data_IF_397379638188
#
_entry.id   IF_397379638188
#
_cell.length_a   1.000
_cell.length_b   1.000
_cell.length_c   1.000
_cell.angle_alpha   90.00
_cell.angle_beta   90.00
_cell.angle_gamma   90.00
#
_symmetry.space_group_name_H-M   'P 1'
#
loop_
_entity.id
_entity.type
_entity.pdbx_description
1 polymer ?
#
# COMPACT_ATOMS: atom_id res chain seq x y z
N UNK A 1 23.83 7.56 7.76
CA UNK A 1 22.79 8.65 7.27
C UNK A 1 24.11 9.44 5.89
N UNK A 2 23.92 8.98 4.68
CA UNK A 2 24.73 9.59 3.99
C UNK A 2 23.92 9.73 2.31
N UNK A 3 23.15 8.70 2.02
CA UNK A 3 22.56 7.76 0.86
C UNK A 3 21.06 9.02 0.34
N UNK A 4 20.74 9.79 1.71
CA UNK A 4 19.17 10.29 1.09
C UNK A 4 19.72 11.96 0.53
N UNK A 5 20.74 12.17 1.17
CA UNK A 5 20.78 13.67 0.56
C UNK A 5 21.80 14.17 -0.67
N UNK A 6 22.70 12.69 -1.18
CA UNK A 6 22.96 12.56 -2.38
C UNK A 6 21.72 12.55 -3.93
N UNK A 7 20.36 11.74 -3.68
CA UNK A 7 19.65 11.94 -4.42
C UNK A 7 18.75 13.08 -4.17
N UNK A 8 18.49 13.88 -3.48
CA UNK A 8 18.18 15.46 -3.02
C UNK A 8 18.61 16.32 -4.31
N UNK A 9 20.19 16.11 -4.13
CA UNK A 9 21.24 16.93 -4.79
C UNK A 9 21.37 16.93 -6.24
N UNK A 10 20.76 15.60 -6.73
CA UNK A 10 20.77 15.16 -8.22
C UNK A 10 19.45 15.28 -8.58
N UNK A 11 18.41 15.50 -7.91
CA UNK A 11 17.21 15.94 -8.24
C UNK A 11 16.99 17.86 -8.69
N UNK A 12 17.96 18.31 -7.65
CA UNK A 12 18.01 19.44 -8.07
C UNK A 12 18.89 20.00 -8.63
N UNK A 13 19.92 19.25 -9.00
CA UNK A 13 20.91 19.53 -10.69
C UNK A 13 20.45 19.30 -11.76
N UNK A 14 19.33 18.30 -11.77
CA UNK A 14 18.62 18.07 -12.82
C UNK A 14 17.88 18.94 -12.87
N UNK A 15 16.97 19.63 -12.26
CA UNK A 15 15.67 20.42 -12.41
C UNK A 15 16.43 21.75 -12.79
N UNK A 16 17.50 22.84 -12.05
CA UNK A 16 18.46 23.50 -12.29
C UNK A 16 19.35 23.82 -13.86
N UNK A 17 19.52 22.43 -14.16
CA UNK A 17 19.78 22.60 -15.61
C UNK A 17 18.55 22.22 -17.15
N UNK A 18 17.45 22.01 -16.67
CA UNK A 18 16.45 22.19 -17.26
C UNK A 18 15.64 23.62 -17.14
N UNK A 19 15.78 24.09 -16.06
CA UNK A 19 15.28 25.44 -15.59
C UNK A 19 15.78 26.71 -16.64
N UNK A 20 17.32 26.52 -16.67
CA UNK A 20 18.33 27.12 -17.47
C UNK A 20 18.43 27.09 -18.69
N UNK A 21 18.05 26.14 -19.47
CA UNK A 21 17.96 25.93 -20.80
C UNK A 21 16.66 26.20 -21.48
N UNK A 22 15.67 27.32 -21.42
CA UNK A 22 14.52 27.59 -21.82
C UNK A 22 14.96 28.54 -23.07
N UNK A 23 15.05 27.67 -24.05
CA UNK A 23 14.84 28.88 -25.40
C UNK A 23 13.27 28.86 -25.40
N UNK A 24 12.87 30.17 -25.33
CA UNK A 24 11.30 30.35 -25.48
C UNK A 24 10.60 29.99 -26.44
N UNK A 25 9.51 29.36 -25.80
CA UNK A 25 8.60 28.52 -26.30
C UNK A 25 8.58 27.09 -26.29
N UNK A 26 8.32 26.21 -25.17
CA UNK A 26 8.53 24.50 -25.86
C UNK A 26 7.83 24.29 -23.85
N UNK A 27 6.48 23.45 -24.45
CA UNK A 27 5.51 22.82 -23.46
C UNK A 27 6.72 22.33 -22.24
N UNK A 28 6.05 22.39 -20.92
CA UNK A 28 6.30 22.45 -19.79
C UNK A 28 5.73 20.59 -19.27
N UNK A 29 5.05 20.07 -20.54
CA UNK A 29 4.93 18.64 -20.43
C UNK A 29 6.23 17.39 -19.51
N UNK A 30 7.22 17.69 -20.76
CA UNK A 30 8.32 16.88 -20.23
C UNK A 30 8.80 16.60 -18.87
N UNK A 31 8.81 18.27 -18.34
CA UNK A 31 9.25 18.44 -16.71
C UNK A 31 8.12 18.09 -15.79
N UNK A 32 7.06 18.06 -16.13
CA UNK A 32 5.36 18.09 -15.64
C UNK A 32 5.90 16.48 -15.43
N UNK A 33 5.76 15.74 -16.47
CA UNK A 33 5.90 14.23 -17.12
C UNK A 33 7.34 13.35 -16.03
N UNK A 34 8.58 13.84 -15.99
CA UNK A 34 9.44 13.62 -15.01
C UNK A 34 9.45 13.76 -13.82
N UNK A 35 8.85 14.88 -13.26
CA UNK A 35 8.34 14.73 -12.07
C UNK A 35 7.14 13.97 -11.78
N UNK A 36 5.99 13.53 -12.48
CA UNK A 36 5.29 12.62 -12.31
C UNK A 36 5.85 11.33 -12.03
N UNK A 37 6.99 10.96 -13.13
CA UNK A 37 8.00 9.59 -13.42
C UNK A 37 8.17 9.71 -11.94
N UNK A 38 9.40 10.61 -11.78
CA UNK A 38 10.13 10.87 -10.46
C UNK A 38 9.07 10.39 -9.26
N UNK A 39 7.58 11.19 -9.26
CA UNK A 39 6.49 10.81 -8.30
C UNK A 39 6.20 9.75 -7.85
N UNK A 40 5.89 9.27 -9.15
CA UNK A 40 5.64 7.77 -9.21
C UNK A 40 6.64 6.84 -8.93
N UNK A 41 7.75 6.84 -9.15
CA UNK A 41 8.97 6.05 -9.16
C UNK A 41 9.27 6.34 -7.72
N UNK A 42 9.09 7.25 -6.63
CA UNK A 42 9.22 7.76 -5.45
C UNK A 42 7.90 6.88 -4.26
N UNK A 43 6.87 6.90 -5.05
CA UNK A 43 6.17 6.37 -3.89
C UNK A 43 6.52 4.56 -3.58
N UNK A 44 6.29 4.44 -2.18
CA UNK A 44 6.27 3.22 -1.83
C UNK A 44 5.03 2.71 -1.15
N UNK A 45 3.88 3.17 -2.00
CA UNK A 45 2.70 3.12 -1.37
C UNK A 45 1.86 3.38 -2.85
N UNK A 46 0.81 2.80 -2.47
CA UNK A 46 -0.48 2.47 -3.71
C UNK A 46 -1.98 2.66 -3.14
N UNK A 47 -2.56 3.01 -3.88
CA UNK A 47 -3.91 2.93 -3.62
C UNK A 47 -4.29 2.13 -5.19
N UNK A 48 -5.41 1.16 -4.47
CA UNK A 48 -5.85 0.24 -5.83
C UNK A 48 -7.14 0.62 -5.50
N UNK A 49 -7.90 1.57 -6.29
CA UNK A 49 -9.38 2.19 -6.55
C UNK A 49 -9.63 0.92 -7.36
N UNK A 50 -11.77 0.07 -6.60
CA UNK A 50 -12.26 -0.44 -7.25
C UNK A 50 -13.38 0.25 -7.33
N UNK A 51 -14.18 0.40 -8.95
CA UNK A 51 -15.53 0.67 -9.17
C UNK A 51 -16.49 -0.37 -8.67
N UNK A 52 -17.48 -0.52 -7.64
CA UNK A 52 -18.10 -0.98 -7.26
C UNK A 52 -19.65 -0.98 -8.32
N UNK A 53 -20.02 0.05 -8.72
CA UNK A 53 -21.29 0.65 -9.37
C UNK A 53 -20.52 2.20 -9.92
N UNK A 54 -21.81 2.67 -10.98
CA UNK A 54 -21.54 3.53 -11.72
C UNK A 54 -20.69 4.92 -11.33
N UNK A 55 -21.49 5.24 -9.68
CA UNK A 55 -20.57 6.32 -9.10
C UNK A 55 -20.31 5.84 -7.49
N UNK A 56 -19.88 4.69 -7.82
CA UNK A 56 -19.28 4.26 -6.41
C UNK A 56 -17.87 3.72 -6.44
N UNK A 57 -17.21 4.14 -5.80
CA UNK A 57 -15.69 3.95 -5.80
C UNK A 57 -14.97 3.44 -4.11
N UNK A 58 -14.44 2.65 -3.99
CA UNK A 58 -13.72 1.88 -2.88
C UNK A 58 -12.20 2.13 -3.59
N UNK A 59 -11.42 2.67 -2.51
CA UNK A 59 -9.89 3.45 -2.40
C UNK A 59 -9.10 2.41 -1.25
N UNK A 60 -8.39 0.78 -1.62
CA UNK A 60 -7.18 0.38 -0.10
C UNK A 60 -5.72 0.85 -1.37
N UNK A 61 -5.16 1.28 0.37
CA UNK A 61 -4.27 2.23 0.26
C UNK A 61 -3.12 1.22 1.00
N UNK A 62 -2.23 0.67 0.62
CA UNK A 62 -1.33 -0.12 0.71
C UNK A 62 0.48 0.33 0.89
N UNK A 63 1.28 -0.05 1.53
CA UNK A 63 2.74 -0.33 1.32
C UNK A 63 3.52 -1.01 0.07
N UNK A 64 3.88 -0.90 -0.74
CA UNK A 64 4.60 -1.58 -2.15
C UNK A 64 5.85 -1.77 -2.42
N UNK A 65 6.68 -1.70 -2.82
CA UNK A 65 7.66 -1.90 -3.41
C UNK A 65 7.55 -0.55 -4.65
N UNK A 66 8.86 0.43 -4.62
CA UNK A 66 8.71 0.91 -5.52
C UNK A 66 8.68 0.57 -7.28
N UNK A 67 7.68 1.32 -7.55
CA UNK A 67 7.19 0.87 -9.05
C UNK A 67 6.23 -0.28 -9.01
N UNK A 68 6.04 -0.89 -8.12
CA UNK A 68 5.23 -2.13 -7.90
C UNK A 68 3.36 -2.09 -7.44
N UNK A 69 3.24 -0.70 -7.75
CA UNK A 69 1.68 0.10 -7.69
C UNK A 69 0.87 -0.39 -8.53
N UNK A 70 0.41 -1.47 -9.43
CA UNK A 70 0.24 -1.59 -10.50
C UNK A 70 -1.23 -2.71 -10.28
N UNK A 71 -2.24 -2.92 -11.26
CA UNK A 71 -3.09 -4.18 -10.55
C UNK A 71 -2.74 -5.01 -11.79
N UNK A 72 -3.09 -6.53 -10.96
CA UNK A 72 -2.62 -7.79 -12.14
C UNK A 72 -3.45 -7.90 -13.27
N UNK A 73 -2.85 -8.00 -14.34
CA UNK A 73 -3.52 -8.04 -15.80
C UNK A 73 -3.54 -9.15 -16.13
N UNK A 74 -2.83 -10.50 -15.16
CA UNK A 74 -3.25 -12.17 -15.48
C UNK A 74 -3.13 -12.61 -14.26
N UNK A 75 -3.97 -13.81 -14.77
CA UNK A 75 -4.23 -14.59 -13.50
C UNK A 75 -2.76 -15.22 -12.60
N UNK A 76 -1.85 -15.17 -13.78
CA UNK A 76 -0.17 -15.81 -13.28
C UNK A 76 0.43 -14.35 -12.42
N UNK A 77 -0.54 -13.53 -12.79
CA UNK A 77 0.25 -12.34 -11.95
C UNK A 77 -0.33 -12.09 -10.90
N UNK A 78 -1.48 -12.46 -10.51
CA UNK A 78 -2.07 -12.34 -8.83
C UNK A 78 -1.77 -13.50 -8.55
N UNK A 79 -1.59 -14.96 -8.71
CA UNK A 79 -0.88 -16.38 -8.14
C UNK A 79 0.60 -15.54 -7.51
N UNK A 80 1.50 -14.78 -8.64
CA UNK A 80 2.86 -14.58 -8.01
C UNK A 80 3.12 -13.46 -6.97
N UNK A 81 1.79 -12.79 -6.79
CA UNK A 81 1.98 -11.61 -6.17
C UNK A 81 0.98 -11.81 -4.56
N UNK A 82 -0.06 -13.17 -4.34
CA UNK A 82 -0.17 -14.16 -3.49
C UNK A 82 0.64 -14.86 -2.91
N UNK A 83 1.58 -15.84 -3.73
CA UNK A 83 3.05 -16.40 -3.53
C UNK A 83 3.61 -15.16 -2.76
N UNK A 84 4.05 -14.44 -3.22
CA UNK A 84 5.29 -13.49 -2.45
C UNK A 84 4.33 -13.30 -1.08
N UNK A 85 3.03 -12.70 -0.98
CA UNK A 85 2.73 -12.42 0.39
C UNK A 85 2.93 -13.88 1.12
N UNK A 86 2.48 -15.07 0.61
CA UNK A 86 2.70 -15.97 1.49
C UNK A 86 4.18 -16.47 1.85
N UNK A 87 4.81 -16.29 1.00
CA UNK A 87 6.07 -16.31 1.19
C UNK A 87 6.74 -15.45 2.62
N UNK A 88 6.86 -13.99 2.11
CA UNK A 88 6.94 -13.16 3.08
C UNK A 88 6.32 -13.29 5.00
N UNK A 89 5.08 -13.78 4.67
CA UNK A 89 4.32 -14.08 5.95
C UNK A 89 5.03 -15.29 6.30
N UNK A 90 5.06 -16.46 5.48
CA UNK A 90 5.74 -17.28 6.25
C UNK A 90 7.25 -17.49 6.94
N UNK A 91 7.93 -16.67 6.49
CA UNK A 91 9.43 -16.12 6.96
C UNK A 91 9.48 -15.45 8.13
N UNK A 92 8.01 -15.11 8.67
CA UNK A 92 8.17 -14.33 9.84
C UNK A 92 7.96 -15.21 10.68
N UNK A 93 6.63 -16.33 10.62
CA UNK A 93 6.68 -17.31 11.39
C UNK A 93 7.81 -18.75 11.60
N UNK A 94 8.48 -19.07 10.75
CA UNK A 94 9.86 -19.64 10.67
C UNK A 94 10.75 -18.93 11.61
N UNK A 95 10.83 -17.78 11.54
CA UNK A 95 11.90 -16.89 12.46
C UNK A 95 11.21 -17.00 14.32
N UNK A 96 9.88 -17.10 14.08
CA UNK A 96 9.20 -17.50 15.48
C UNK A 96 9.30 -18.54 16.23
N UNK A 97 9.45 -19.61 14.95
CA UNK A 97 9.91 -21.33 15.55
C UNK A 97 8.20 -21.64 15.44
N UNK A 98 8.49 -23.02 16.28
CA UNK A 98 7.19 -24.24 16.21
C UNK A 98 5.94 -23.52 16.70
N UNK A 99 6.00 -22.14 17.24
CA UNK A 99 4.31 -21.98 18.32
C UNK A 99 3.77 -21.06 17.09
N UNK A 100 4.29 -20.65 15.87
CA UNK A 100 3.72 -20.76 14.73
C UNK A 100 3.60 -21.43 13.30
N UNK A 101 3.35 -22.98 14.12
CA UNK A 101 3.30 -24.08 12.67
C UNK A 101 1.75 -24.24 12.42
N UNK A 102 0.64 -24.05 13.45
CA UNK A 102 -0.63 -23.68 13.40
C UNK A 102 -0.80 -22.52 12.50
N UNK A 103 -0.36 -21.00 12.88
CA UNK A 103 -0.49 -19.61 12.06
C UNK A 103 -0.33 -20.09 10.93
N UNK A 104 1.02 -20.36 10.25
CA UNK A 104 1.68 -20.75 9.39
C UNK A 104 1.01 -21.91 8.66
N UNK A 105 -0.01 -23.04 8.50
CA UNK A 105 -0.85 -24.04 8.29
C UNK A 105 -1.93 -22.60 7.91
N UNK A 106 -2.40 -21.99 8.71
CA UNK A 106 -3.70 -21.67 8.35
C UNK A 106 -3.33 -20.09 7.20
N UNK A 107 -2.29 -19.20 6.90
CA UNK A 107 -1.70 -18.56 6.48
C UNK A 107 -1.96 -19.04 4.83
N UNK A 108 -1.25 -20.71 5.20
CA UNK A 108 -0.98 -20.97 3.49
C UNK A 108 -2.16 -21.82 3.41
N UNK A 109 -3.29 -21.82 3.70
CA UNK A 109 -4.54 -22.52 3.45
C UNK A 109 -5.61 -21.11 2.81
N UNK A 110 -5.51 -20.33 3.54
CA UNK A 110 -5.78 -18.41 3.30
C UNK A 110 -5.68 -18.21 1.95
N UNK A 111 -4.57 -18.23 1.75
CA UNK A 111 -3.43 -17.40 0.49
C UNK A 111 -4.16 -18.78 -0.46
N UNK A 112 -3.78 -20.05 -0.25
CA UNK A 112 -4.02 -20.94 -1.34
C UNK A 112 -5.82 -20.76 -2.19
N UNK A 113 -6.23 -20.49 -0.74
CA UNK A 113 -7.96 -20.36 -1.44
C UNK A 113 -8.27 -19.23 -2.48
N UNK A 114 -7.33 -18.30 -2.14
CA UNK A 114 -7.28 -17.07 -2.98
C UNK A 114 -6.79 -17.11 -4.03
N UNK A 115 -5.60 -18.00 -4.43
CA UNK A 115 -5.06 -18.76 -5.77
C UNK A 115 -6.45 -19.12 -6.54
N UNK A 116 -6.81 -20.24 -5.45
CA UNK A 116 -8.13 -21.06 -6.19
C UNK A 116 -9.09 -20.27 -6.67
N UNK A 117 -9.81 -19.38 -5.89
CA UNK A 117 -10.43 -18.57 -6.79
C UNK A 117 -10.16 -17.54 -7.45
N UNK A 118 -8.98 -17.41 -7.63
CA UNK A 118 -8.56 -16.67 -8.72
C UNK A 118 -8.25 -17.20 -10.30
N UNK A 119 -7.45 -18.73 -9.69
CA UNK A 119 -7.81 -19.41 -10.81
C UNK A 119 -9.09 -19.93 -11.52
N UNK A 120 -10.01 -20.79 -11.12
CA UNK A 120 -11.11 -20.26 -10.87
C UNK A 120 -12.24 -19.96 -11.91
N UNK A 121 -11.86 -18.72 -11.83
CA UNK A 121 -12.77 -17.52 -12.62
C UNK A 121 -12.43 -17.92 -14.11
N UNK A 122 -13.58 -17.49 -14.94
CA UNK A 122 -13.76 -17.44 -16.18
C UNK A 122 -12.15 -16.26 -16.70
N UNK A 123 -11.89 -16.20 -17.60
CA UNK A 123 -11.05 -15.42 -18.34
C UNK A 123 -12.10 -14.01 -18.42
N UNK A 124 -13.17 -13.91 -18.62
CA UNK A 124 -14.01 -13.33 -19.25
C UNK A 124 -14.47 -12.30 -18.20
N UNK A 125 -14.25 -13.10 -16.63
CA UNK A 125 -14.65 -13.49 -15.16
C UNK A 125 -13.78 -11.63 -14.22
N UNK A 126 -12.24 -12.34 -14.75
CA UNK A 126 -11.04 -11.99 -14.38
C UNK A 126 -10.20 -10.59 -15.17
N UNK A 127 -11.01 -10.53 -16.44
CA UNK A 127 -10.51 -9.42 -17.07
C UNK A 127 -11.81 -8.43 -16.95
N UNK A 128 -12.82 -8.55 -16.39
CA UNK A 128 -14.19 -7.82 -16.42
C UNK A 128 -13.57 -7.30 -14.43
N UNK A 129 -13.18 -7.88 -13.92
CA UNK A 129 -12.56 -7.43 -12.54
C UNK A 129 -11.37 -6.58 -12.64
N UNK A 130 -10.34 -6.77 -13.60
CA UNK A 130 -9.43 -5.83 -13.98
C UNK A 130 -9.89 -4.50 -14.56
N UNK A 131 -10.54 -4.41 -15.45
CA UNK A 131 -11.64 -3.27 -16.17
C UNK A 131 -11.69 -2.58 -15.11
N UNK A 132 -12.66 -2.98 -14.08
CA UNK A 132 -13.20 -1.92 -12.82
C UNK A 132 -12.09 -1.61 -11.63
N UNK A 133 -11.18 -1.88 -11.89
CA UNK A 133 -9.80 -1.97 -11.12
C UNK A 133 -8.82 -0.80 -11.61
N UNK A 134 -8.38 0.07 -10.84
CA UNK A 134 -7.19 1.05 -11.28
C UNK A 134 -6.41 1.19 -9.69
N UNK A 135 -4.62 1.04 -10.02
CA UNK A 135 -4.04 1.44 -9.21
C UNK A 135 -3.17 2.97 -9.86
N UNK A 136 -3.20 3.62 -8.50
CA UNK A 136 -2.13 4.40 -8.71
C UNK A 136 -1.54 4.68 -7.55
N UNK A 137 -0.28 5.53 -7.89
CA UNK A 137 1.21 5.33 -6.72
C UNK A 137 0.89 7.01 -5.86
N UNK A 138 0.93 6.92 -4.66
CA UNK A 138 0.35 7.67 -3.61
C UNK A 138 1.89 8.12 -2.85
N UNK A 139 2.08 9.40 -2.35
CA UNK A 139 3.30 9.49 -1.61
C UNK A 139 3.23 9.32 -0.65
N UNK A 140 2.24 9.08 0.03
CA UNK A 140 1.88 8.63 1.61
C UNK A 140 0.59 8.63 2.02
N UNK A 141 0.40 7.28 2.51
CA UNK A 141 -0.73 6.55 2.96
C UNK A 141 -1.39 7.44 4.39
N UNK A 142 -0.99 8.17 4.95
CA UNK A 142 -0.87 8.53 5.79
C UNK A 142 -2.29 10.27 5.60
N UNK A 143 -1.42 10.92 4.94
CA UNK A 143 -1.95 12.00 4.31
C UNK A 143 -3.06 11.89 3.21
N UNK A 144 -3.12 10.50 2.46
CA UNK A 144 -4.08 10.20 1.32
C UNK A 144 -5.11 9.68 2.42
N UNK A 145 -5.17 9.16 4.08
CA UNK A 145 -6.17 8.49 4.49
C UNK A 145 -6.62 9.33 5.35
N UNK A 146 -5.77 10.72 5.44
CA UNK A 146 -6.67 11.84 6.56
C UNK A 146 -7.67 12.02 7.11
N UNK A 147 -8.57 11.86 5.94
CA UNK A 147 -10.14 12.18 6.33
C UNK A 147 -10.55 10.62 6.98
N UNK A 148 -10.27 9.43 6.13
CA UNK A 148 -10.51 8.62 6.97
C UNK A 148 -10.49 7.99 8.51
N UNK A 149 -9.16 8.57 8.49
CA UNK A 149 -8.29 8.56 9.97
C UNK A 149 -9.17 9.23 11.03
N UNK A 150 -9.47 10.55 10.43
CA UNK A 150 -10.39 11.34 11.22
C UNK A 150 -11.51 11.15 11.85
N UNK A 151 -12.25 10.75 10.68
CA UNK A 151 -13.95 11.20 10.52
C UNK A 151 -14.68 9.34 11.11
N UNK A 152 -13.40 8.39 10.50
CA UNK A 152 -14.24 6.97 10.35
C UNK A 152 -13.14 6.29 11.79
N UNK A 153 -12.11 6.83 12.03
CA UNK A 153 -11.30 5.88 13.37
C UNK A 153 -11.34 7.00 14.38
N UNK A 154 -11.74 8.46 14.37
CA UNK A 154 -11.74 9.20 15.66
C UNK A 154 -10.46 10.27 16.00
N UNK A 155 -9.53 9.92 14.91
CA UNK A 155 -8.53 10.24 15.37
C UNK A 155 -8.05 11.51 15.50
N UNK A 156 -7.20 12.18 16.56
CA UNK A 156 -6.93 13.71 16.01
C UNK A 156 -6.09 14.35 15.26
N UNK A 157 -6.30 15.28 14.65
CA UNK A 157 -5.48 15.80 13.95
C UNK A 157 -3.81 15.86 14.37
N UNK A 158 -3.40 15.49 15.64
CA UNK A 158 -2.16 15.81 16.15
C UNK A 158 -1.71 14.15 16.22
N UNK A 159 -2.46 13.41 16.01
CA UNK A 159 -2.37 11.82 16.19
C UNK A 159 -1.72 11.37 14.91
N UNK A 160 -2.85 11.58 13.82
CA UNK A 160 -2.74 11.97 12.50
C UNK A 160 -1.22 12.17 11.81
N UNK A 161 -1.15 13.51 12.75
CA UNK A 161 0.32 14.70 12.42
C UNK A 161 1.59 13.58 12.89
N UNK A 162 1.50 12.96 13.94
CA UNK A 162 2.46 12.02 14.28
C UNK A 162 2.46 10.66 13.83
N UNK A 163 1.58 10.35 13.08
CA UNK A 163 2.28 8.84 11.99
C UNK A 163 2.59 8.87 10.87
N UNK A 164 3.17 7.52 10.79
CA UNK A 164 4.26 7.72 9.94
C UNK A 164 3.75 7.03 8.86
N UNK A 165 4.29 6.45 7.19
CA UNK A 165 3.75 5.38 6.29
C UNK A 165 4.83 4.18 7.28
N UNK A 166 4.22 3.03 6.91
CA UNK A 166 5.36 1.79 7.06
C UNK A 166 5.74 1.72 5.41
N UNK A 167 6.75 0.67 5.38
CA UNK A 167 6.86 -0.14 4.38
C UNK A 167 6.67 -1.23 4.17
N UNK A 168 6.83 -1.98 2.76
CA UNK A 168 6.36 -3.52 2.23
C UNK A 168 6.98 -4.41 3.33
N UNK A 169 8.15 -4.21 3.81
CA UNK A 169 8.44 -5.12 5.15
C UNK A 169 7.41 -4.74 6.44
N UNK A 170 7.05 -3.87 6.71
CA UNK A 170 5.92 -3.40 8.07
C UNK A 170 4.60 -4.21 7.53
N UNK A 171 4.15 -3.98 6.36
CA UNK A 171 2.82 -4.21 6.03
C UNK A 171 3.01 -5.89 5.49
N UNK A 172 3.73 -6.66 5.39
CA UNK A 172 4.34 -8.45 6.00
C UNK A 172 4.17 -8.53 7.04
N UNK A 173 4.69 -7.92 8.25
CA UNK A 173 4.70 -8.02 9.39
C UNK A 173 3.67 -7.89 10.25
N UNK A 174 3.09 -7.15 9.50
CA UNK A 174 1.82 -6.42 10.62
C UNK A 174 0.69 -7.54 10.13
N UNK A 175 0.89 -8.08 9.04
CA UNK A 175 0.03 -9.40 8.41
C UNK A 175 0.41 -10.53 9.05
N UNK A 176 1.30 -10.78 9.64
CA UNK A 176 1.81 -11.83 10.41
C UNK A 176 1.33 -11.87 11.41
N UNK A 177 1.28 -11.45 12.12
CA UNK A 177 0.67 -10.42 13.22
C UNK A 177 -0.96 -10.70 13.89
N UNK A 178 -1.61 -10.12 12.50
CA UNK A 178 -2.66 -9.99 12.45
C UNK A 178 -3.85 -11.54 12.24
N UNK A 179 -3.01 -11.83 11.49
CA UNK A 179 -3.32 -13.46 11.14
C UNK A 179 -2.61 -14.73 12.11
N UNK A 180 -1.88 -14.40 12.82
CA UNK A 180 -1.41 -15.01 13.67
C UNK A 180 -2.58 -15.15 15.17
N UNK A 181 -2.84 -13.63 15.29
CA UNK A 181 -3.67 -13.43 16.34
C UNK A 181 -5.33 -14.10 16.19
N UNK A 182 -5.70 -14.29 14.95
CA UNK A 182 -6.88 -14.78 14.59
C UNK A 182 -6.46 -16.24 15.30
N UNK A 183 -5.46 -17.08 15.55
CA UNK A 183 -5.31 -18.85 15.38
C UNK A 183 -4.54 -19.00 16.81
N UNK A 184 -3.68 -17.85 16.91
CA UNK A 184 -2.57 -18.64 18.29
C UNK A 184 -1.70 -16.85 18.78
N UNK A 185 -2.54 -16.75 19.96
CA UNK A 185 -2.06 -15.34 21.00
C UNK A 185 -0.77 -16.11 21.14
N UNK A 186 0.43 -16.78 21.40
CA UNK A 186 1.21 -17.33 21.38
C UNK A 186 1.96 -16.96 20.27
N UNK A 187 1.65 -17.18 19.03
CA UNK A 187 2.37 -17.02 18.10
C UNK A 187 2.29 -15.65 17.53
N UNK A 188 1.36 -14.94 17.97
CA UNK A 188 1.18 -13.61 17.58
C UNK A 188 2.53 -12.36 18.34
N UNK A 189 2.41 -13.11 20.14
CA UNK A 189 3.67 -12.40 20.73
C UNK A 189 4.75 -12.95 20.14
N UNK A 190 5.21 -13.97 19.81
CA UNK A 190 6.71 -14.49 19.05
C UNK A 190 6.50 -13.65 17.93
N UNK A 191 6.00 -13.67 16.79
CA UNK A 191 6.10 -12.66 15.87
C UNK A 191 6.70 -11.28 16.14
N UNK A 192 5.92 -10.92 17.35
CA UNK A 192 6.17 -9.45 17.55
C UNK A 192 7.42 -9.14 18.88
N UNK A 193 7.59 -10.16 19.00
CA UNK A 193 9.21 -10.84 19.55
C UNK A 193 10.36 -10.44 18.82
N UNK A 194 9.93 -10.40 17.36
CA UNK A 194 11.17 -10.27 16.46
C UNK A 194 11.43 -8.93 16.14
N UNK A 195 10.45 -7.67 16.48
CA UNK A 195 11.13 -6.84 16.64
C UNK A 195 9.82 -5.71 17.20
N UNK A 196 9.85 -5.88 18.21
CA UNK A 196 8.90 -4.80 19.25
C UNK A 196 9.05 -3.65 19.16
N UNK A 197 9.90 -3.40 18.76
CA UNK A 197 9.54 -1.18 17.89
C UNK A 197 8.86 -1.39 17.22
N UNK A 198 8.56 -1.82 15.76
CA UNK A 198 7.95 -2.17 14.94
C UNK A 198 6.44 -2.49 15.13
N UNK A 199 6.11 -3.67 15.88
CA UNK A 199 5.58 -4.26 16.51
C UNK A 199 4.23 -3.17 17.19
N UNK A 200 4.74 -2.35 18.14
CA UNK A 200 4.17 -1.53 19.15
C UNK A 200 4.14 -0.25 18.16
N UNK A 201 5.16 0.21 17.07
CA UNK A 201 4.51 1.01 16.20
C UNK A 201 3.25 0.90 15.36
N UNK A 202 2.83 -0.13 15.22
CA UNK A 202 2.01 -0.91 14.08
C UNK A 202 0.63 -1.23 14.87
N UNK A 203 0.71 -1.94 16.21
CA UNK A 203 -0.30 -2.41 16.86
C UNK A 203 -0.71 -1.73 18.45
N UNK A 204 0.18 -0.22 18.71
CA UNK A 204 -0.16 0.46 19.25
C UNK A 204 -2.31 0.68 19.30
N UNK A 205 -2.77 1.74 20.62
CA UNK A 205 -3.81 1.77 20.46
C UNK A 205 -3.80 3.87 20.82
N UNK A 206 -3.98 4.34 19.71
CA UNK A 206 -3.89 4.43 18.59
C UNK A 206 -2.54 3.94 17.81
N UNK A 207 -2.34 3.53 16.53
CA UNK A 207 -1.27 3.12 15.82
C UNK A 207 -0.33 4.23 15.53
N UNK A 208 0.95 4.31 15.39
CA UNK A 208 1.91 5.46 15.20
C UNK A 208 2.50 5.44 13.95
N UNK A 209 1.78 4.13 13.50
CA UNK A 209 2.58 4.13 12.02
C UNK A 209 1.84 3.37 10.87
N UNK A 210 1.60 3.41 9.97
CA UNK A 210 0.41 3.37 8.96
C UNK A 210 0.80 2.27 7.79
N UNK A 211 0.44 1.18 7.42
CA UNK A 211 1.15 0.05 6.67
C UNK A 211 -0.23 0.56 5.43
N UNK A 212 -1.35 -0.10 6.02
CA UNK A 212 -2.74 -0.23 5.00
C UNK A 212 -4.24 0.85 5.79
N UNK A 213 -4.66 1.46 4.50
CA UNK A 213 -5.92 2.19 5.27
C UNK A 213 -6.42 1.90 4.00
N UNK A 214 -8.07 2.91 3.64
CA UNK A 214 -8.97 3.05 3.10
C UNK A 214 -9.28 4.79 2.93
N UNK A 215 -9.98 5.15 1.57
CA UNK A 215 -10.83 5.93 1.35
C UNK A 215 -12.06 5.63 0.36
N UNK A 216 -12.52 7.06 0.13
CA UNK A 216 -13.56 7.02 -0.51
C UNK A 216 -12.75 7.86 -1.80
N UNK A 217 -13.33 7.17 -3.28
CA UNK A 217 -13.00 7.75 -4.50
C UNK A 217 -14.13 8.45 -5.54
N UNK A 218 -13.49 9.29 -6.19
CA UNK A 218 -14.52 10.00 -6.95
C UNK A 218 -15.66 11.20 -6.16
N UNK A 219 -16.15 11.49 -7.60
CA UNK A 219 -17.13 12.57 -7.09
C UNK A 219 -18.18 12.79 -6.07
N UNK A 220 -18.78 11.91 -6.13
CA UNK A 220 -20.23 11.14 -5.03
C UNK A 220 -19.47 10.51 -3.59
N UNK A 221 -17.97 10.33 -3.29
CA UNK A 221 -17.30 10.41 -2.35
C UNK A 221 -17.36 11.24 -1.10
N UNK A 222 -17.89 10.43 -0.26
CA UNK A 222 -18.21 11.31 0.74
C UNK A 222 -17.15 12.37 1.35
N UNK A 223 -17.68 13.74 1.54
CA UNK A 223 -16.82 14.28 1.43
C UNK A 223 -15.93 14.00 3.26
N UNK A 224 -16.20 13.20 3.60
CA UNK A 224 -15.63 13.19 5.27
C UNK A 224 -14.62 11.47 5.31
N UNK A 225 -15.19 11.26 4.19
CA UNK A 225 -14.13 9.74 3.92
C UNK A 225 -13.49 9.93 2.90
N UNK A 226 -13.05 10.86 1.83
CA UNK A 226 -12.67 10.83 0.43
C UNK A 226 -10.84 11.42 0.88
N UNK A 227 -10.45 10.33 -0.08
CA UNK A 227 -8.87 10.25 -0.28
C UNK A 227 -8.23 11.79 -1.09
N UNK A 228 -7.52 12.15 0.07
CA UNK A 228 -7.07 13.62 -0.01
C UNK A 228 -6.29 14.09 -1.65
N UNK A 229 -5.50 13.17 -2.28
CA UNK A 229 -5.18 13.46 -3.92
C UNK A 229 -6.14 12.72 -5.04
N UNK A 230 -6.55 11.83 -4.65
CA UNK A 230 -7.17 10.65 -5.87
C UNK A 230 -8.55 11.61 -5.73
N UNK A 231 -9.08 12.62 -6.50
CA UNK A 231 -10.09 12.94 -6.77
C UNK A 231 -10.65 13.25 -7.80
N UNK A 232 -10.02 12.61 -8.96
CA UNK A 232 -10.78 12.58 -10.19
C UNK A 232 -10.50 10.90 -10.94
N UNK A 233 -12.40 11.19 -11.30
CA UNK A 233 -12.96 9.49 -11.83
C UNK A 233 -12.02 9.05 -13.07
N UNK A 234 -12.11 7.97 -12.93
CA UNK A 234 -11.35 7.18 -14.67
C UNK A 234 -13.06 6.41 -15.42
#
# INVERSE_FOLDING_TARGET
MKKTTSILLALLFVAAVFGNCKEDKKDDTPVLALLLYANDQLSGNCATVTRNAANNYSASLTSVPKGGCKVNQTKAEAEASFNTQKTSILAFYTKAGSTCDTSATFVTNQINTQITNSNNQTDAAFAATVEKTRAFSVGNLVTESALYQKNTLGRTDAQIAAMTPGNLNDLFFNTAITYAGFVSASCATAVKALDQTTADALTSTPPTKLVSSSCTYGSAAAANTKCATLSTEF
#
